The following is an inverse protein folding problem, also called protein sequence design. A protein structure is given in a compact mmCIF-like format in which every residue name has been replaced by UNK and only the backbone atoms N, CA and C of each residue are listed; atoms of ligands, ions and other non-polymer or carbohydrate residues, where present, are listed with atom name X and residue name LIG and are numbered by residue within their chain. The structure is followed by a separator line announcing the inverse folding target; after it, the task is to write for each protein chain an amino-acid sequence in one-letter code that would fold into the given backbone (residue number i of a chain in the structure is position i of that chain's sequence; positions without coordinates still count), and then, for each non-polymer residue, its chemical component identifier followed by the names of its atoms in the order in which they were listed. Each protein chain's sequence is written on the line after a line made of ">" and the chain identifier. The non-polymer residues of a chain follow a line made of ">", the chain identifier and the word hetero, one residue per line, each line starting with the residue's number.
data_IF_719517052754
#
_entry.id   IF_719517052754
#
_cell.length_a   1.000
_cell.length_b   1.000
_cell.length_c   1.000
_cell.angle_alpha   90.00
_cell.angle_beta   90.00
_cell.angle_gamma   90.00
#
_symmetry.space_group_name_H-M   'P 1'
#
loop_
_entity.id
_entity.type
_entity.pdbx_description
1 polymer ?
#
# COMPACT_ATOMS: atom_id res chain seq x y z
N UNK A 1 -24.18 -24.93 14.18
CA UNK A 1 -24.62 -23.19 14.48
C UNK A 1 -23.91 -22.60 13.80
N UNK A 2 -24.63 -22.00 12.94
CA UNK A 2 -24.00 -20.63 12.00
C UNK A 2 -23.62 -19.67 12.36
N UNK A 3 -22.81 -18.93 12.79
CA UNK A 3 -22.69 -17.64 13.35
C UNK A 3 -23.05 -16.70 11.97
N UNK A 4 -24.11 -15.61 12.43
CA UNK A 4 -24.22 -14.39 11.56
C UNK A 4 -23.39 -14.03 11.34
N UNK A 5 -22.55 -13.91 10.16
CA UNK A 5 -21.40 -12.95 9.26
C UNK A 5 -22.06 -11.33 10.14
N UNK A 6 -21.43 -11.06 11.09
CA UNK A 6 -21.61 -9.42 11.27
C UNK A 6 -21.09 -8.96 10.25
N UNK A 7 -22.12 -7.54 9.83
CA UNK A 7 -21.59 -6.29 8.97
C UNK A 7 -20.06 -5.98 9.17
N UNK A 8 -19.79 -5.48 10.82
CA UNK A 8 -18.79 -5.26 11.48
C UNK A 8 -17.50 -6.00 11.09
N UNK A 9 -18.03 -7.45 11.08
CA UNK A 9 -16.53 -8.25 10.83
C UNK A 9 -16.44 -8.28 9.19
N UNK A 10 -17.22 -8.07 8.35
CA UNK A 10 -17.22 -7.70 6.97
C UNK A 10 -16.64 -6.36 6.64
N UNK A 11 -16.68 -5.46 7.46
CA UNK A 11 -16.01 -3.95 7.58
C UNK A 11 -14.18 -3.82 7.68
N UNK A 12 -14.21 -4.95 9.03
CA UNK A 12 -12.81 -4.98 9.60
C UNK A 12 -11.66 -5.78 7.95
N UNK A 13 -12.58 -7.14 7.87
CA UNK A 13 -11.70 -7.83 6.76
C UNK A 13 -11.95 -6.97 5.40
N UNK A 14 -12.35 -6.12 5.19
CA UNK A 14 -12.34 -5.35 4.23
C UNK A 14 -11.28 -4.39 4.04
N UNK A 15 -10.72 -3.72 5.76
CA UNK A 15 -9.65 -3.05 5.72
C UNK A 15 -8.50 -3.72 5.92
N UNK A 16 -8.36 -5.29 6.41
CA UNK A 16 -7.65 -5.53 6.38
C UNK A 16 -7.25 -5.81 5.03
N UNK A 17 -8.35 -6.41 4.10
CA UNK A 17 -7.68 -6.92 2.62
C UNK A 17 -7.15 -5.85 2.13
N UNK A 18 -7.41 -4.24 1.90
CA UNK A 18 -7.04 -2.61 1.29
C UNK A 18 -5.64 -2.71 1.72
N UNK A 19 -5.29 -3.12 3.01
CA UNK A 19 -3.92 -2.96 3.64
C UNK A 19 -3.11 -3.78 2.86
N UNK A 20 -3.39 -5.28 2.62
CA UNK A 20 -2.86 -6.39 2.38
C UNK A 20 -2.71 -6.51 0.31
N UNK A 21 -3.18 -5.55 0.22
CA UNK A 21 -3.21 -5.22 -1.36
C UNK A 21 -2.14 -4.26 -1.69
N UNK A 22 -2.13 -3.68 -1.05
CA UNK A 22 -1.47 -1.75 -1.06
C UNK A 22 -0.12 -1.90 -0.49
N UNK A 23 0.70 -2.96 0.55
CA UNK A 23 1.19 -2.79 1.54
C UNK A 23 2.42 -4.36 0.59
N UNK A 24 1.33 -5.35 -0.03
CA UNK A 24 2.25 -6.20 -0.87
C UNK A 24 2.38 -7.74 0.66
N UNK A 25 1.65 -7.30 1.16
CA UNK A 25 2.12 -8.37 2.59
C UNK A 25 0.79 -9.13 3.12
N UNK A 26 1.61 -10.19 4.24
CA UNK A 26 -0.34 -10.85 4.95
C UNK A 26 -0.24 -10.88 6.15
N UNK A 27 -1.76 -10.46 6.67
CA UNK A 27 -1.46 -10.90 8.34
C UNK A 27 -0.93 -11.94 8.77
N UNK A 28 -0.44 -12.76 7.99
CA UNK A 28 -0.18 -14.12 8.43
C UNK A 28 1.36 -14.06 8.34
N UNK A 29 2.10 -12.84 7.83
CA UNK A 29 3.89 -12.97 7.34
C UNK A 29 4.65 -13.02 8.68
N UNK A 30 5.29 -13.70 8.89
CA UNK A 30 6.63 -13.83 10.08
C UNK A 30 6.74 -12.80 10.29
N UNK A 31 7.00 -11.73 9.81
CA UNK A 31 6.91 -10.57 10.63
C UNK A 31 6.13 -9.71 11.43
N UNK A 32 4.86 -10.06 11.56
CA UNK A 32 3.89 -10.23 12.47
C UNK A 32 3.55 -11.17 13.33
N UNK A 33 4.57 -11.12 14.34
CA UNK A 33 4.47 -11.29 15.61
C UNK A 33 4.82 -10.69 17.27
N UNK A 34 4.82 -10.65 18.06
CA UNK A 34 4.94 -10.06 18.81
C UNK A 34 3.50 -8.61 19.18
N UNK A 35 2.78 -9.29 18.71
CA UNK A 35 1.46 -7.76 18.96
C UNK A 35 1.62 -6.98 17.79
N UNK A 36 2.98 -6.96 16.95
CA UNK A 36 2.66 -6.30 15.91
C UNK A 36 2.04 -6.93 14.93
N UNK A 37 0.66 -6.25 14.16
CA UNK A 37 -0.03 -6.97 13.26
C UNK A 37 -0.46 -5.64 11.94
N UNK A 38 -0.78 -5.96 10.72
CA UNK A 38 -0.48 -5.18 9.19
C UNK A 38 -1.89 -3.59 9.99
N UNK A 39 -2.61 -3.59 10.66
CA UNK A 39 -2.75 -2.52 11.16
C UNK A 39 -1.74 -1.71 11.68
N UNK A 40 -1.04 -2.43 12.39
CA UNK A 40 -0.20 -1.17 13.66
C UNK A 40 0.64 -1.04 12.75
N UNK A 41 1.61 -2.04 11.74
CA UNK A 41 3.02 -1.78 10.97
C UNK A 41 2.41 -0.28 9.69
N UNK A 42 0.91 -0.88 9.13
CA UNK A 42 0.54 0.54 8.72
C UNK A 42 0.48 2.34 9.14
N UNK A 43 -0.13 1.80 10.39
CA UNK A 43 -0.26 3.11 11.30
C UNK A 43 0.97 3.75 12.08
N UNK A 44 1.79 2.91 11.85
CA UNK A 44 2.93 4.06 12.53
C UNK A 44 4.15 4.45 11.45
N UNK A 45 3.64 3.72 9.84
CA UNK A 45 4.62 4.14 8.72
C UNK A 45 3.90 5.42 8.21
N UNK A 46 2.52 5.51 8.38
CA UNK A 46 1.59 6.49 7.55
C UNK A 46 1.89 8.22 8.41
N UNK A 47 1.70 9.05 7.53
CA UNK A 47 2.35 9.04 5.76
C UNK A 47 3.72 9.24 5.53
N UNK A 48 4.63 9.36 6.25
CA UNK A 48 6.05 10.01 6.26
C UNK A 48 6.84 8.79 5.97
N UNK A 49 6.23 7.49 6.01
CA UNK A 49 6.93 6.35 5.80
C UNK A 49 6.57 5.91 4.55
N UNK A 50 5.63 5.70 3.88
CA UNK A 50 4.98 5.49 3.34
C UNK A 50 5.75 4.17 1.66
N UNK A 51 6.44 5.20 1.42
CA UNK A 51 7.44 4.42 0.78
C UNK A 51 8.19 3.50 0.81
N UNK A 52 8.29 3.37 1.94
CA UNK A 52 9.27 1.84 2.54
C UNK A 52 8.19 0.93 2.65
N UNK A 53 7.14 1.26 2.95
CA UNK A 53 5.89 0.10 3.16
C UNK A 53 4.70 -0.44 2.24
N UNK A 54 4.90 0.43 1.27
CA UNK A 54 4.36 0.54 0.02
C UNK A 54 4.82 -0.69 -0.52
N UNK A 55 3.93 -1.44 -1.50
CA UNK A 55 4.21 -2.77 -2.41
C UNK A 55 5.48 -2.18 -3.39
N UNK A 56 6.62 -2.79 -3.72
CA UNK A 56 7.15 -2.08 -4.75
C UNK A 56 7.01 -1.77 -6.17
N UNK A 57 5.27 -2.28 -6.58
CA UNK A 57 5.75 -2.70 -7.92
C UNK A 57 4.44 -1.81 -8.09
N UNK A 58 3.82 -1.00 -7.11
CA UNK A 58 2.76 0.22 -6.90
C UNK A 58 4.12 1.80 -6.90
N UNK A 59 5.49 1.81 -6.98
CA UNK A 59 6.16 2.68 -7.17
C UNK A 59 6.56 2.61 -8.55
N UNK A 60 6.69 3.85 -9.41
CA UNK A 60 7.47 4.65 -10.19
C UNK A 60 8.81 3.91 -10.67
N UNK A 61 8.63 3.00 -11.89
CA UNK A 61 10.24 2.15 -12.05
C UNK A 61 10.50 3.58 -12.93
N UNK A 62 12.08 3.44 -12.61
CA UNK A 62 12.75 4.25 -12.97
C UNK A 62 13.00 3.77 -14.35
N UNK A 63 12.75 4.61 -15.16
CA UNK A 63 12.57 3.87 -16.80
C UNK A 63 14.18 4.24 -17.58
N UNK A 64 15.44 3.46 -16.39
CA UNK A 64 16.91 3.69 -16.85
C UNK A 64 17.76 2.47 -17.47
N UNK A 65 16.74 1.53 -17.90
CA UNK A 65 17.37 0.07 -18.39
C UNK A 65 16.44 -0.57 -19.09
N UNK A 66 17.14 -0.62 -20.63
CA UNK A 66 16.80 -1.61 -21.52
C UNK A 66 15.86 -2.60 -21.30
N UNK A 67 14.95 -3.21 -22.56
CA UNK A 67 13.93 -4.36 -21.35
C UNK A 67 14.71 -5.48 -21.24
N UNK A 68 15.44 -5.96 -20.37
CA UNK A 68 16.25 -7.45 -20.34
C UNK A 68 15.03 -8.11 -19.62
N UNK A 69 14.05 -8.90 -20.04
CA UNK A 69 13.15 -9.87 -19.97
C UNK A 69 13.59 -10.85 -18.87
N UNK A 70 13.18 -10.43 -17.36
CA UNK A 70 13.89 -11.60 -16.63
C UNK A 70 11.98 -11.97 -15.75
N UNK A 71 11.43 -13.08 -16.84
CA UNK A 71 10.31 -13.48 -16.36
C UNK A 71 11.13 -14.40 -14.61
N UNK A 72 11.11 -13.71 -13.60
CA UNK A 72 11.10 -13.93 -12.45
C UNK A 72 10.38 -15.33 -11.94
N UNK A 73 10.47 -16.67 -12.28
CA UNK A 73 10.10 -17.57 -11.66
C UNK A 73 10.23 -17.37 -10.17
N UNK A 74 9.41 -17.65 -8.90
CA UNK A 74 9.28 -17.57 -7.99
C UNK A 74 9.63 -19.26 -7.40
N UNK A 75 11.04 -19.54 -6.92
CA UNK A 75 12.09 -20.72 -6.44
C UNK A 75 11.57 -20.68 -5.13
N UNK A 76 11.18 -21.36 -4.12
CA UNK A 76 11.37 -21.61 -2.84
C UNK A 76 12.47 -21.95 -3.14
N UNK A 77 13.49 -21.30 -2.13
CA UNK A 77 14.56 -22.35 -2.09
C UNK A 77 15.29 -21.55 -0.16
N UNK A 78 15.15 -22.94 0.59
CA UNK A 78 14.98 -23.64 2.10
C UNK A 78 16.56 -22.96 2.26
N UNK A 79 17.07 -22.58 3.40
CA UNK A 79 18.20 -21.87 4.01
C UNK A 79 19.00 -21.22 3.12
N UNK A 80 19.81 -20.50 3.54
CA UNK A 80 20.65 -20.43 4.47
C UNK A 80 21.03 -19.10 4.47
N UNK A 81 21.88 -18.79 5.83
CA UNK A 81 22.74 -16.88 6.46
C UNK A 81 23.68 -16.31 5.49
N UNK A 82 23.09 -15.11 5.16
CA UNK A 82 23.32 -14.34 4.32
C UNK A 82 23.93 -12.75 5.42
N UNK A 83 25.11 -12.59 5.74
CA UNK A 83 25.67 -11.63 6.50
C UNK A 83 25.41 -10.21 5.21
N UNK A 84 24.81 -9.44 6.55
CA UNK A 84 24.67 -8.32 5.94
C UNK A 84 25.90 -7.20 5.81
N UNK A 85 26.59 -7.35 5.00
CA UNK A 85 28.30 -6.53 4.78
C UNK A 85 26.86 -4.85 4.92
N UNK A 86 27.78 -4.20 5.69
CA UNK A 86 27.13 -2.92 5.86
C UNK A 86 27.93 -1.86 4.80
N UNK A 87 27.26 -1.98 3.35
CA UNK A 87 27.49 -0.83 2.38
C UNK A 87 26.88 0.40 2.75
N UNK A 88 27.23 1.60 3.56
CA UNK A 88 26.47 2.89 3.74
C UNK A 88 26.54 3.68 2.28
N UNK A 89 26.16 3.24 1.47
CA UNK A 89 25.99 4.23 0.35
C UNK A 89 25.17 3.40 -1.01
N UNK A 90 23.95 4.40 -0.79
CA UNK A 90 22.44 4.47 -1.47
C UNK A 90 21.38 4.78 -1.01
N UNK A 91 21.54 6.25 -0.58
CA UNK A 91 20.16 6.47 0.40
C UNK A 91 20.02 7.67 -0.61
N UNK A 92 20.23 7.95 -1.96
CA UNK A 92 19.89 9.01 -2.49
C UNK A 92 19.02 8.88 -3.48
N UNK A 93 18.70 7.84 -3.97
CA UNK A 93 17.50 7.57 -4.76
C UNK A 93 16.06 7.02 -4.42
N UNK A 94 15.77 7.97 -3.17
CA UNK A 94 14.28 8.13 -3.11
C UNK A 94 13.51 8.34 -4.23
N UNK A 95 13.18 7.45 -5.27
CA UNK A 95 12.20 7.71 -5.99
C UNK A 95 11.20 8.60 -5.84
N UNK A 96 11.08 10.22 -6.46
CA UNK A 96 10.34 10.92 -6.48
C UNK A 96 9.53 10.30 -6.65
N UNK A 97 8.20 10.13 -5.69
CA UNK A 97 6.50 9.46 -5.99
C UNK A 97 6.09 10.98 -6.37
N UNK A 98 5.15 10.47 -7.66
CA UNK A 98 4.41 12.36 -7.55
C UNK A 98 3.71 12.19 -6.38
N UNK A 99 3.48 12.96 -5.83
CA UNK A 99 2.89 13.85 -4.57
C UNK A 99 1.55 13.11 -4.85
N UNK A 100 0.96 13.34 -6.33
CA UNK A 100 -0.84 12.83 -6.35
C UNK A 100 -0.61 11.25 -6.35
N UNK A 101 -0.59 10.46 -6.22
CA UNK A 101 0.41 9.02 -6.28
C UNK A 101 0.46 9.03 -4.89
N UNK A 102 1.72 9.96 -3.96
CA UNK A 102 1.43 9.68 -2.70
C UNK A 102 0.41 9.89 -2.14
N UNK A 103 -0.19 11.11 -1.99
CA UNK A 103 -1.49 11.51 -1.40
C UNK A 103 -2.69 10.33 -1.67
N UNK A 104 -3.05 9.54 -3.35
CA UNK A 104 -4.11 8.41 -3.14
C UNK A 104 -3.43 7.14 -2.37
N UNK A 105 -2.29 6.81 -2.31
CA UNK A 105 -1.52 5.26 -1.27
C UNK A 105 -2.19 5.71 -0.10
N UNK A 106 -1.51 7.61 0.64
CA UNK A 106 -1.82 7.49 1.94
C UNK A 106 -3.27 7.25 2.13
N UNK A 107 -4.50 7.81 1.31
CA UNK A 107 -5.37 7.79 1.45
C UNK A 107 -6.39 6.47 1.69
N UNK A 108 -5.41 5.76 0.09
CA UNK A 108 -6.36 4.47 0.35
C UNK A 108 -6.21 3.36 1.92
N UNK A 109 -4.95 3.87 2.27
CA UNK A 109 -4.18 3.30 3.50
C UNK A 109 -5.36 3.39 4.79
N UNK A 110 -5.21 4.66 4.74
CA UNK A 110 -5.69 5.38 5.65
C UNK A 110 -7.43 5.02 5.94
N UNK A 111 -8.10 4.52 4.57
CA UNK A 111 -9.21 4.26 4.39
C UNK A 111 -9.41 2.42 5.12
N UNK A 112 -8.55 1.96 5.13
CA UNK A 112 -8.23 0.82 5.48
C UNK A 112 -7.72 0.85 7.20
N UNK A 113 -6.91 1.73 7.29
CA UNK A 113 -6.85 1.62 8.86
C UNK A 113 -7.90 1.76 9.51
N UNK A 114 -9.13 3.17 9.11
CA UNK A 114 -10.17 2.93 9.63
C UNK A 114 -11.21 1.85 9.52
N UNK A 115 -11.39 1.12 8.69
CA UNK A 115 -12.13 0.07 8.53
C UNK A 115 -11.87 -0.75 9.17
N UNK A 116 -10.35 -1.01 9.38
CA UNK A 116 -9.95 -2.33 10.70
C UNK A 116 -9.52 -2.18 12.52
N UNK A 117 -9.96 -0.84 12.13
CA UNK A 117 -10.03 -0.55 14.17
C UNK A 117 -10.94 -1.27 14.81
N UNK A 118 -10.03 -1.76 15.53
CA UNK A 118 -9.98 -2.76 17.06
C UNK A 118 -12.05 -2.75 17.54
N UNK A 119 -12.17 -1.53 17.78
CA UNK A 119 -13.22 -1.62 17.74
C UNK A 119 -14.91 -1.49 16.89
N UNK A 120 -15.52 -1.75 16.48
CA UNK A 120 -16.37 -2.20 15.74
C UNK A 120 -17.43 -1.05 15.69
N UNK A 121 -17.55 0.16 16.81
CA UNK A 121 -18.27 1.26 16.43
C UNK A 121 -17.23 2.28 16.08
N UNK A 122 -16.36 2.34 16.37
CA UNK A 122 -14.94 3.08 15.41
C UNK A 122 -14.83 2.55 13.94
N UNK A 123 -15.45 1.52 13.39
CA UNK A 123 -14.87 1.23 12.51
C UNK A 123 -15.76 1.96 11.40
N UNK A 124 -15.04 2.56 9.96
CA UNK A 124 -15.40 3.05 9.03
C UNK A 124 -16.71 2.39 8.29
N UNK A 125 -17.97 2.90 8.05
CA UNK A 125 -19.27 1.96 7.28
C UNK A 125 -18.17 1.75 6.30
N UNK A 126 -19.47 0.59 5.13
CA UNK A 126 -19.22 0.32 4.28
C UNK A 126 -20.04 1.64 2.65
N UNK A 127 -20.94 1.90 3.47
CA UNK A 127 -21.06 3.27 2.57
C UNK A 127 -20.48 4.02 2.62
N UNK A 128 -19.61 4.73 3.48
CA UNK A 128 -18.61 5.54 3.77
C UNK A 128 -17.55 5.13 3.10
N UNK A 129 -16.98 3.96 3.21
CA UNK A 129 -15.74 3.00 2.33
C UNK A 129 -15.95 3.73 0.72
N UNK A 130 -17.33 3.38 0.35
CA UNK A 130 -17.49 3.46 -1.12
C UNK A 130 -17.73 4.80 -1.59
N UNK A 131 -17.48 5.76 -0.89
CA UNK A 131 -17.75 7.36 -1.02
C UNK A 131 -16.45 7.91 -1.34
N UNK A 132 -15.37 7.13 -0.41
CA UNK A 132 -14.40 8.00 0.08
C UNK A 132 -13.32 7.42 -1.06
N UNK A 133 -13.68 6.18 -1.69
CA UNK A 133 -12.74 4.84 -2.76
C UNK A 133 -13.41 6.09 -4.46
N UNK A 134 -14.59 6.63 -4.12
CA UNK A 134 -14.85 7.18 -5.16
C UNK A 134 -14.39 8.82 -5.37
N UNK A 135 -14.04 9.73 -4.28
CA UNK A 135 -13.27 10.50 -4.47
C UNK A 135 -11.69 10.50 -4.38
N UNK A 136 -11.05 9.66 -3.78
CA UNK A 136 -9.62 9.49 -4.03
C UNK A 136 -9.34 8.93 -5.18
N UNK A 137 -10.58 7.87 -6.31
CA UNK A 137 -10.28 7.47 -7.75
C UNK A 137 -10.39 9.08 -8.44
N UNK A 138 -11.63 10.17 -8.44
CA UNK A 138 -11.97 10.74 -8.87
C UNK A 138 -10.72 12.13 -9.09
N UNK A 139 -10.56 12.27 -7.46
CA UNK A 139 -9.02 13.54 -7.65
C UNK A 139 -7.47 12.72 -8.36
N UNK A 140 -7.34 11.51 -8.44
CA UNK A 140 -6.05 10.46 -9.06
C UNK A 140 -6.17 10.75 -10.25
N UNK A 141 -7.53 10.41 -11.30
CA UNK A 141 -7.84 10.55 -12.30
C UNK A 141 -7.87 12.34 -13.27
N UNK A 142 -8.43 13.09 -11.86
CA UNK A 142 -8.45 14.30 -12.43
C UNK A 142 -6.52 15.11 -12.75
N UNK A 143 -6.31 14.38 -11.65
CA UNK A 143 -4.56 15.06 -11.53
C UNK A 143 -4.06 14.27 -13.00
N UNK A 144 -4.40 13.12 -12.96
CA UNK A 144 -3.63 12.57 -14.50
C UNK A 144 -4.08 13.07 -15.56
N UNK A 145 -5.42 13.72 -15.62
CA UNK A 145 -5.86 14.31 -17.15
C UNK A 145 -5.32 15.31 -17.07
N UNK A 146 -5.04 16.14 -16.24
CA UNK A 146 -3.98 17.52 -15.95
C UNK A 146 -2.50 18.06 -16.82
N UNK A 147 -1.93 16.65 -15.90
CA UNK A 147 -0.90 16.39 -16.23
C UNK A 147 -0.68 15.69 -17.79
N UNK A 148 -1.60 15.36 -18.72
CA UNK A 148 -1.51 14.99 -20.05
C UNK A 148 -1.52 16.31 -20.77
N UNK A 149 -2.64 17.28 -20.23
CA UNK A 149 -2.74 18.43 -21.24
C UNK A 149 -1.64 19.08 -20.96
N UNK A 150 -0.93 19.42 -19.88
CA UNK A 150 0.15 20.52 -19.47
C UNK A 150 1.14 19.72 -20.73
N UNK A 151 1.63 18.61 -20.64
CA UNK A 151 2.72 18.25 -21.65
C UNK A 151 2.28 18.51 -22.60
N UNK A 152 0.95 18.59 -23.51
CA UNK A 152 0.34 18.52 -24.64
C UNK A 152 1.01 20.35 -25.26
N UNK A 153 0.71 21.42 -24.18
CA UNK A 153 0.75 22.61 -24.00
C UNK A 153 2.40 23.13 -24.21
N UNK A 154 3.41 21.71 -24.24
CA UNK A 154 4.84 22.24 -24.21
C UNK A 154 5.34 21.65 -24.99
N UNK A 155 4.89 21.06 -26.26
CA UNK A 155 5.52 20.96 -27.30
C UNK A 155 4.81 21.47 -28.72
#
# INVERSE_FOLDING_TARGET
>A
MGGKASIEADEYSYGILLLEMFLGKRPTDDMFKDGLNLHNFAKMALPEKLVQIVDPILLPREVNEAPTAIVAAREYNDGNEIQVDRGAEGVSNLCQMDPNVHKCLVSILETGLACSMESPKDRMKMKEVTRELHLIKSAFLDSAIRRREIRRIQV
#
